data_IF_089552665937
#
_entry.id   IF_089552665937
#
_cell.length_a   1.000
_cell.length_b   1.000
_cell.length_c   1.000
_cell.angle_alpha   90.00
_cell.angle_beta   90.00
_cell.angle_gamma   90.00
#
_symmetry.space_group_name_H-M   'P 1'
#
loop_
_entity.id
_entity.type
_entity.pdbx_description
1 polymer ?
#
# COMPACT_ATOMS: atom_id res chain seq x y z
N UNK A 1 -26.97 -79.57 14.01
CA UNK A 1 -26.53 -78.63 13.32
C UNK A 1 -25.74 -77.85 13.84
N UNK A 2 -24.60 -77.19 14.25
CA UNK A 2 -23.68 -75.98 15.84
C UNK A 2 -23.61 -74.73 14.18
N UNK A 3 -23.93 -73.50 14.75
CA UNK A 3 -23.82 -72.80 14.27
C UNK A 3 -22.56 -71.78 15.06
N UNK A 4 -21.30 -71.92 14.46
CA UNK A 4 -20.17 -71.18 14.83
C UNK A 4 -20.16 -69.71 14.79
N UNK A 5 -20.19 -68.69 15.78
CA UNK A 5 -20.09 -67.75 16.35
C UNK A 5 -18.14 -67.35 16.25
N UNK A 6 -18.31 -66.34 15.36
CA UNK A 6 -16.83 -65.78 14.94
C UNK A 6 -17.29 -64.75 15.92
N UNK A 7 -15.53 -64.79 17.27
CA UNK A 7 -15.52 -63.45 17.80
C UNK A 7 -14.16 -62.46 16.75
N UNK A 8 -14.89 -61.47 16.57
CA UNK A 8 -13.78 -60.78 16.12
C UNK A 8 -13.10 -59.85 17.65
N UNK A 9 -11.87 -59.69 17.67
CA UNK A 9 -11.23 -59.35 18.14
C UNK A 9 -11.06 -57.69 18.27
N UNK A 10 -11.41 -56.88 18.80
CA UNK A 10 -11.12 -55.53 18.57
C UNK A 10 -10.34 -55.06 19.41
N UNK A 11 -8.82 -54.54 18.40
CA UNK A 11 -7.80 -53.99 19.35
C UNK A 11 -7.91 -52.29 19.23
N UNK A 12 -8.08 -52.39 20.87
CA UNK A 12 -7.79 -50.84 21.41
C UNK A 12 -6.22 -50.26 21.10
N UNK A 13 -6.37 -50.02 20.03
CA UNK A 13 -5.22 -49.22 19.80
C UNK A 13 -5.29 -47.45 20.64
N UNK A 14 -4.47 -47.41 21.74
CA UNK A 14 -4.44 -46.29 22.43
C UNK A 14 -3.76 -45.36 21.89
N UNK A 15 -3.69 -44.17 21.63
CA UNK A 15 -3.15 -43.38 21.11
C UNK A 15 -2.41 -42.60 22.55
N UNK A 16 -1.36 -42.78 22.97
CA UNK A 16 -0.75 -41.86 23.85
C UNK A 16 -0.78 -41.31 23.93
N UNK A 17 -1.21 -40.30 25.24
CA UNK A 17 -0.72 -38.71 25.01
C UNK A 17 0.56 -38.00 24.54
N UNK A 18 1.01 -36.97 23.94
CA UNK A 18 1.81 -36.45 23.81
C UNK A 18 1.49 -35.16 23.18
N UNK A 19 0.23 -34.37 24.17
CA UNK A 19 -0.13 -32.93 23.67
C UNK A 19 1.00 -32.08 23.61
N UNK A 20 1.85 -32.28 22.72
CA UNK A 20 2.89 -30.86 23.19
C UNK A 20 1.89 -29.46 23.05
N UNK A 21 1.36 -28.74 23.90
CA UNK A 21 0.65 -27.83 23.72
C UNK A 21 1.60 -26.30 23.29
N UNK A 22 2.20 -26.43 21.25
CA UNK A 22 2.21 -25.56 21.40
C UNK A 22 1.85 -24.37 21.84
N UNK A 23 2.22 -23.70 23.08
CA UNK A 23 1.88 -22.23 23.03
C UNK A 23 2.03 -21.07 21.94
N UNK A 24 0.92 -20.84 21.29
CA UNK A 24 0.82 -19.72 20.17
C UNK A 24 0.82 -18.29 20.72
N UNK A 25 2.19 -18.56 21.31
CA UNK A 25 2.91 -17.01 21.97
C UNK A 25 2.66 -15.95 20.63
N UNK A 26 2.29 -14.60 20.52
CA UNK A 26 2.80 -14.13 19.95
C UNK A 26 2.06 -13.49 18.53
N UNK A 27 1.37 -12.54 18.21
CA UNK A 27 1.26 -12.45 17.05
C UNK A 27 2.55 -12.04 16.08
N UNK A 28 2.20 -13.07 15.30
CA UNK A 28 3.44 -12.58 14.52
C UNK A 28 2.99 -11.93 13.44
N UNK A 29 3.22 -10.60 13.58
CA UNK A 29 2.77 -9.49 12.83
C UNK A 29 4.05 -9.74 11.77
N UNK A 30 3.49 -10.43 10.48
CA UNK A 30 4.23 -10.35 9.62
C UNK A 30 4.66 -9.43 8.91
N UNK A 31 5.72 -8.65 9.22
CA UNK A 31 6.18 -7.93 9.26
C UNK A 31 6.88 -7.69 7.67
N UNK A 32 5.94 -7.45 7.01
CA UNK A 32 6.43 -7.33 5.17
C UNK A 32 7.59 -6.10 4.99
N UNK A 33 8.86 -6.42 5.02
CA UNK A 33 10.03 -6.36 5.02
C UNK A 33 9.69 -5.12 3.45
N UNK A 34 9.43 -4.52 3.42
CA UNK A 34 9.06 -3.73 1.92
C UNK A 34 10.64 -3.44 1.40
N UNK A 35 11.20 -3.97 0.54
CA UNK A 35 12.54 -3.77 -0.12
C UNK A 35 12.27 -2.54 -0.79
N UNK A 36 12.57 -1.32 0.47
CA UNK A 36 12.76 -0.05 -0.04
C UNK A 36 14.32 0.46 -0.57
N UNK A 37 15.05 -0.83 -0.75
CA UNK A 37 16.28 -0.65 -1.53
C UNK A 37 16.22 0.24 -2.79
N UNK A 38 15.93 0.68 -3.76
CA UNK A 38 15.87 1.35 -4.89
C UNK A 38 15.71 2.87 -4.23
N UNK A 39 14.32 3.10 -3.63
CA UNK A 39 14.23 4.11 -3.16
C UNK A 39 15.53 4.57 -2.00
N UNK A 40 15.69 3.95 -1.21
CA UNK A 40 17.00 4.17 -0.41
C UNK A 40 18.28 4.50 -0.91
N UNK A 41 18.53 4.07 -2.56
CA UNK A 41 19.60 4.30 -3.23
C UNK A 41 19.88 5.74 -3.85
N UNK A 42 18.34 5.60 -4.36
CA UNK A 42 17.87 7.30 -4.74
C UNK A 42 17.86 8.43 -3.29
N UNK A 43 17.69 8.37 -2.30
CA UNK A 43 17.56 9.21 -1.52
C UNK A 43 18.87 9.47 -1.19
N UNK A 44 19.98 8.45 -0.83
CA UNK A 44 21.17 8.77 -0.79
C UNK A 44 21.71 9.26 -1.76
N UNK A 45 21.40 8.96 -3.09
CA UNK A 45 22.53 10.06 -3.96
C UNK A 45 22.03 10.79 -4.04
N UNK A 46 20.27 11.18 -3.67
CA UNK A 46 20.04 12.93 -3.69
C UNK A 46 20.40 13.48 -2.60
N UNK A 47 21.16 12.57 -1.51
CA UNK A 47 21.86 13.76 -0.61
C UNK A 47 23.23 13.79 -0.25
N UNK A 48 23.75 13.22 -1.31
CA UNK A 48 25.03 13.44 -2.38
C UNK A 48 25.31 14.29 -3.17
N UNK A 49 24.28 14.45 -4.03
CA UNK A 49 23.64 15.52 -4.81
C UNK A 49 23.59 17.02 -3.81
N UNK A 50 23.03 16.83 -2.67
CA UNK A 50 22.69 18.30 -1.90
C UNK A 50 23.74 18.65 -1.24
N UNK A 51 24.64 17.98 -0.75
CA UNK A 51 25.75 17.76 -0.11
C UNK A 51 26.96 18.35 -0.83
N UNK A 52 27.28 17.97 -1.88
CA UNK A 52 27.75 18.21 -3.23
C UNK A 52 27.92 19.82 -3.88
N UNK A 53 26.17 19.89 -4.00
CA UNK A 53 25.80 21.29 -4.25
C UNK A 53 26.18 22.52 -3.48
N UNK A 54 25.66 21.79 -1.78
CA UNK A 54 26.19 22.86 -0.73
C UNK A 54 27.48 23.30 -0.44
N UNK A 55 28.40 21.99 -0.77
CA UNK A 55 29.58 22.15 -0.93
C UNK A 55 30.22 23.34 -2.03
N UNK A 56 29.20 23.20 -2.91
CA UNK A 56 30.23 24.08 -3.98
C UNK A 56 29.18 24.99 -4.22
N UNK A 57 28.61 25.59 -3.69
CA UNK A 57 27.92 26.82 -3.16
C UNK A 57 28.70 27.41 -1.66
N UNK A 58 29.18 26.96 -0.75
CA UNK A 58 29.88 27.36 0.11
C UNK A 58 31.65 27.52 -0.71
N UNK A 59 31.79 26.52 -1.20
CA UNK A 59 33.09 26.88 -2.35
C UNK A 59 33.15 28.21 -2.82
N UNK A 60 31.96 28.42 -3.71
CA UNK A 60 31.90 29.78 -4.46
C UNK A 60 31.88 31.03 -3.33
N UNK A 61 31.38 30.77 -2.27
CA UNK A 61 31.06 31.95 -1.10
C UNK A 61 32.49 32.30 -0.34
N UNK A 62 32.94 31.09 -0.10
CA UNK A 62 34.43 30.93 0.36
C UNK A 62 35.63 31.52 -0.74
N UNK A 63 35.42 31.66 -2.43
CA UNK A 63 36.34 31.92 -3.18
C UNK A 63 36.14 34.11 -3.20
N UNK A 64 34.77 34.37 -2.47
CA UNK A 64 34.53 35.65 -2.34
C UNK A 64 34.76 36.26 -1.01
N UNK A 65 35.45 34.99 0.35
CA UNK A 65 35.42 35.82 1.44
C UNK A 65 36.19 34.19 2.04
N UNK A 66 37.79 35.29 1.25
CA UNK A 66 39.44 35.30 2.13
C UNK A 66 39.64 33.84 2.12
N UNK A 67 41.27 34.11 1.69
CA UNK A 67 42.06 33.55 2.20
C UNK A 67 41.85 33.38 4.00
N UNK A 68 42.65 32.01 4.19
CA UNK A 68 42.86 31.77 5.69
C UNK A 68 41.73 30.69 6.03
N UNK A 69 42.19 29.46 5.96
CA UNK A 69 41.52 27.99 5.81
C UNK A 69 40.95 27.76 7.15
N UNK A 70 40.26 26.89 7.26
CA UNK A 70 39.26 25.88 8.11
C UNK A 70 39.52 24.63 7.60
N UNK A 71 38.96 23.75 8.33
CA UNK A 71 39.47 22.32 8.36
C UNK A 71 37.75 21.45 7.73
N UNK A 72 37.71 20.63 7.31
CA UNK A 72 36.30 19.63 7.41
C UNK A 72 35.72 19.17 8.47
N UNK A 73 34.95 19.46 9.14
CA UNK A 73 33.65 18.86 9.60
C UNK A 73 32.85 18.03 8.90
N UNK A 74 32.57 16.85 9.99
CA UNK A 74 31.92 15.25 9.77
C UNK A 74 30.70 15.58 9.15
N UNK A 75 30.37 14.24 8.13
CA UNK A 75 29.55 14.26 7.54
C UNK A 75 28.27 13.49 8.26
N UNK A 76 27.20 14.06 8.28
CA UNK A 76 25.95 13.39 9.02
C UNK A 76 25.12 13.69 7.89
N UNK A 77 24.50 11.93 7.80
CA UNK A 77 23.66 11.59 6.90
C UNK A 77 21.85 12.26 7.86
N UNK A 78 21.83 13.33 7.50
CA UNK A 78 20.46 14.04 6.88
C UNK A 78 19.52 12.93 6.54
N UNK A 79 17.87 12.63 7.07
CA UNK A 79 17.19 12.17 6.00
C UNK A 79 16.43 13.74 5.36
N UNK A 80 16.28 13.41 4.09
CA UNK A 80 15.34 14.45 3.82
C UNK A 80 13.78 14.86 3.76
N UNK A 81 13.17 15.88 3.77
CA UNK A 81 12.01 15.85 4.42
C UNK A 81 11.63 15.94 2.95
N UNK A 82 9.86 15.46 3.06
CA UNK A 82 8.92 15.09 1.87
C UNK A 82 8.98 16.33 1.36
N UNK A 83 9.09 17.61 1.75
CA UNK A 83 8.97 19.59 0.98
C UNK A 83 10.45 18.91 0.03
N UNK A 84 11.79 18.98 0.88
CA UNK A 84 13.22 18.94 0.41
C UNK A 84 12.61 18.06 -0.98
N UNK A 85 12.01 16.78 -0.83
CA UNK A 85 11.97 15.53 -2.02
C UNK A 85 11.09 16.26 -2.97
N UNK A 86 10.15 16.96 -2.68
CA UNK A 86 9.55 17.75 -3.67
C UNK A 86 9.60 18.75 -4.50
N UNK A 87 10.55 19.65 -3.56
CA UNK A 87 11.54 20.26 -4.45
C UNK A 87 12.75 20.09 -5.43
N UNK A 88 13.51 19.00 -5.52
CA UNK A 88 14.30 18.21 -6.39
C UNK A 88 13.04 17.27 -7.51
N UNK A 89 11.37 17.12 -7.37
CA UNK A 89 10.81 17.10 -8.75
C UNK A 89 10.47 17.97 -9.90
N UNK A 90 10.68 19.51 -9.28
CA UNK A 90 11.13 20.76 -9.90
C UNK A 90 12.51 20.97 -10.23
N UNK A 91 13.33 20.08 -10.20
CA UNK A 91 14.84 20.34 -10.72
C UNK A 91 14.66 20.41 -12.64
N UNK A 92 14.91 21.01 -13.21
CA UNK A 92 14.82 21.00 -14.46
C UNK A 92 16.08 20.70 -15.25
N UNK A 93 15.26 19.14 -16.18
CA UNK A 93 16.37 18.22 -16.94
C UNK A 93 17.85 18.62 -17.33
N UNK A 94 18.28 20.16 -17.51
CA UNK A 94 19.31 20.56 -18.04
C UNK A 94 20.53 20.60 -16.95
N UNK A 95 19.52 19.90 -15.44
CA UNK A 95 21.15 20.18 -14.07
C UNK A 95 21.35 19.23 -13.99
N UNK A 96 21.06 17.92 -14.64
CA UNK A 96 21.91 16.50 -14.63
C UNK A 96 22.48 16.49 -15.80
N UNK A 97 23.37 17.48 -16.59
CA UNK A 97 24.18 17.09 -17.47
C UNK A 97 25.78 16.78 -16.68
N UNK A 98 25.55 16.57 -15.65
CA UNK A 98 26.61 16.08 -14.63
C UNK A 98 26.42 14.27 -15.00
N UNK A 99 24.91 13.76 -15.11
CA UNK A 99 24.74 12.57 -14.47
C UNK A 99 25.06 11.87 -15.91
N UNK A 100 25.68 10.32 -15.87
CA UNK A 100 25.44 9.64 -16.76
C UNK A 100 24.25 9.23 -17.47
N UNK A 101 24.19 8.57 -18.66
CA UNK A 101 22.73 7.97 -19.44
C UNK A 101 21.50 7.35 -18.14
N UNK A 102 22.39 5.94 -17.67
CA UNK A 102 21.86 5.20 -16.98
C UNK A 102 21.44 5.72 -15.31
N UNK A 103 22.01 6.87 -14.83
CA UNK A 103 21.44 7.75 -13.62
C UNK A 103 20.21 9.09 -14.15
N UNK A 104 20.42 9.35 -15.31
CA UNK A 104 19.27 9.65 -16.06
C UNK A 104 17.93 9.03 -16.24
N UNK A 105 18.09 7.85 -16.47
CA UNK A 105 16.93 6.40 -17.00
C UNK A 105 16.81 6.43 -15.48
N UNK A 106 17.47 6.09 -14.59
CA UNK A 106 17.14 5.72 -12.99
C UNK A 106 15.93 7.22 -12.65
N UNK A 107 16.36 8.23 -12.66
CA UNK A 107 16.15 9.26 -12.26
C UNK A 107 14.24 9.82 -12.85
N UNK A 108 14.95 9.32 -14.22
CA UNK A 108 13.05 9.34 -15.28
C UNK A 108 12.24 8.29 -14.50
N UNK A 109 13.02 7.35 -13.75
CA UNK A 109 11.72 6.19 -13.99
C UNK A 109 10.92 6.19 -12.37
N UNK A 110 12.38 7.01 -11.42
CA UNK A 110 11.71 7.59 -10.18
C UNK A 110 11.00 8.79 -9.89
N UNK A 111 11.13 10.14 -10.89
CA UNK A 111 9.91 10.40 -11.11
C UNK A 111 8.73 10.36 -11.73
N UNK A 112 8.74 9.57 -12.53
CA UNK A 112 7.25 9.16 -13.14
C UNK A 112 6.59 8.14 -12.06
N UNK A 113 7.55 6.79 -11.28
CA UNK A 113 6.74 6.00 -10.24
C UNK A 113 5.83 7.25 -9.23
N UNK A 114 6.60 8.57 -8.93
CA UNK A 114 6.08 9.17 -8.00
C UNK A 114 5.08 9.99 -8.25
N UNK A 115 5.19 10.40 -9.53
CA UNK A 115 3.88 11.25 -10.14
C UNK A 115 3.08 10.52 -10.04
N UNK A 116 3.15 9.27 -10.09
CA UNK A 116 2.14 7.83 -10.25
C UNK A 116 1.49 7.85 -8.86
N UNK A 117 2.57 7.75 -8.14
CA UNK A 117 2.03 7.59 -6.20
C UNK A 117 1.33 9.28 -6.35
N UNK A 118 1.53 9.95 -6.66
CA UNK A 118 1.21 11.53 -6.09
C UNK A 118 -0.28 11.95 -6.83
N UNK A 119 -0.39 11.14 -8.13
CA UNK A 119 -1.61 11.49 -8.94
C UNK A 119 -2.36 10.24 -8.11
N UNK A 120 -2.00 9.14 -7.54
CA UNK A 120 -3.26 8.29 -6.32
C UNK A 120 -3.35 8.81 -5.18
N UNK A 121 -2.60 9.23 -4.58
CA UNK A 121 -2.74 9.84 -3.59
C UNK A 121 -3.68 10.88 -3.89
N UNK A 122 -3.64 11.70 -4.53
CA UNK A 122 -4.72 12.55 -4.84
C UNK A 122 -6.20 12.12 -4.88
N UNK A 123 -6.26 11.36 -6.03
CA UNK A 123 -7.35 10.46 -6.21
C UNK A 123 -7.90 9.66 -4.74
N UNK A 124 -6.94 9.13 -4.61
CA UNK A 124 -7.59 8.61 -3.00
C UNK A 124 -8.15 9.26 -1.85
N UNK A 125 -7.40 10.58 -1.84
CA UNK A 125 -7.64 11.72 -0.76
C UNK A 125 -9.11 12.61 -1.21
N UNK A 126 -9.04 12.73 -2.56
CA UNK A 126 -10.66 13.16 -3.11
C UNK A 126 -11.96 12.24 -3.35
N UNK A 127 -11.38 11.12 -2.70
CA UNK A 127 -12.64 10.35 -2.79
C UNK A 127 -13.01 9.86 -1.08
N UNK A 128 -11.87 9.74 -0.18
CA UNK A 128 -12.12 9.87 1.27
C UNK A 128 -12.71 11.93 1.53
N UNK A 129 -12.68 12.29 1.15
CA UNK A 129 -12.90 14.22 1.24
C UNK A 129 -14.37 13.66 0.49
N UNK A 130 -14.93 13.23 -0.31
CA UNK A 130 -16.56 12.93 -1.49
C UNK A 130 -17.13 12.28 -0.48
N UNK A 131 -16.97 11.52 0.47
CA UNK A 131 -17.71 10.59 1.18
C UNK A 131 -19.13 11.17 2.21
N UNK A 132 -20.44 10.61 2.13
CA UNK A 132 -21.48 10.86 2.72
C UNK A 132 -21.92 9.66 3.25
N UNK A 133 -22.14 10.12 4.80
CA UNK A 133 -22.70 9.02 5.76
C UNK A 133 -24.74 9.11 5.54
N UNK A 134 -24.67 7.54 5.18
CA UNK A 134 -26.09 7.58 5.53
C UNK A 134 -26.76 6.32 6.36
N UNK A 135 -27.44 5.81 6.61
CA UNK A 135 -28.03 5.37 7.90
C UNK A 135 -27.71 4.45 7.82
N UNK A 136 -27.49 3.45 6.86
CA UNK A 136 -26.75 2.29 6.45
C UNK A 136 -25.30 1.58 5.62
N UNK A 137 -25.04 2.96 5.28
CA UNK A 137 -23.98 2.76 4.09
C UNK A 137 -23.44 4.16 3.92
N UNK A 138 -22.09 4.07 3.76
CA UNK A 138 -21.03 5.46 3.22
C UNK A 138 -21.13 5.25 1.75
N UNK A 139 -21.24 6.18 0.83
CA UNK A 139 -20.97 7.03 -0.59
C UNK A 139 -19.82 7.43 -0.37
N UNK A 140 -19.07 7.64 -1.55
CA UNK A 140 -18.36 8.42 -2.12
C UNK A 140 -18.38 8.54 -3.93
N UNK A 141 -17.07 9.04 -4.07
CA UNK A 141 -17.09 9.53 -5.49
C UNK A 141 -15.34 9.11 -5.87
N UNK A 142 -15.17 8.33 -6.96
CA UNK A 142 -14.27 7.85 -7.26
C UNK A 142 -14.04 7.75 -8.69
N UNK A 143 -13.32 8.47 -9.40
CA UNK A 143 -13.02 8.90 -10.59
C UNK A 143 -14.72 9.16 -11.74
N UNK A 144 -15.20 9.94 -10.79
CA UNK A 144 -16.74 10.52 -11.36
C UNK A 144 -17.87 9.67 -11.47
N UNK A 145 -17.49 8.61 -10.70
CA UNK A 145 -18.84 7.51 -10.37
C UNK A 145 -18.78 7.51 -8.81
N UNK A 146 -20.34 7.18 -8.78
CA UNK A 146 -20.59 7.16 -6.91
C UNK A 146 -20.79 5.90 -6.64
N UNK A 147 -20.01 5.50 -5.73
CA UNK A 147 -20.02 3.90 -5.01
C UNK A 147 -20.62 3.90 -3.42
N UNK A 148 -20.95 3.24 -2.80
CA UNK A 148 -21.48 2.78 -1.47
C UNK A 148 -21.13 1.70 -1.00
N UNK A 149 -20.33 1.85 0.03
CA UNK A 149 -20.70 0.53 0.68
C UNK A 149 -21.42 0.22 2.09
N UNK A 150 -22.13 -0.86 2.03
CA UNK A 150 -23.66 -1.52 2.69
C UNK A 150 -22.88 -2.11 3.38
N UNK A 151 -23.05 -2.17 5.03
CA UNK A 151 -22.55 -3.59 5.84
C UNK A 151 -23.60 -3.91 6.19
N UNK A 152 -24.77 -3.73 6.12
CA UNK A 152 -26.46 -4.37 7.05
C UNK A 152 -26.05 -5.95 6.82
N UNK A 153 -26.69 -5.93 7.68
CA UNK A 153 -26.67 -7.53 8.25
C UNK A 153 -26.08 -9.00 7.63
N UNK A 154 -24.71 -8.75 7.83
CA UNK A 154 -24.36 -10.12 6.81
C UNK A 154 -23.46 -10.04 5.57
N UNK A 155 -24.46 -9.01 4.64
CA UNK A 155 -24.26 -8.89 3.09
C UNK A 155 -23.15 -7.50 3.07
N UNK A 156 -21.85 -7.73 2.98
CA UNK A 156 -21.24 -6.82 2.72
C UNK A 156 -20.91 -6.86 1.38
N UNK A 157 -21.52 -5.49 0.63
CA UNK A 157 -21.00 -5.61 -1.16
C UNK A 157 -20.95 -3.92 -1.10
N UNK A 158 -20.26 -3.38 -1.97
CA UNK A 158 -20.08 -2.61 -2.62
C UNK A 158 -21.25 -2.26 -3.77
N UNK A 159 -21.57 -1.50 -4.28
CA UNK A 159 -22.73 -0.60 -5.00
C UNK A 159 -21.88 0.16 -5.66
N UNK A 160 -21.80 0.46 -6.91
CA UNK A 160 -22.04 1.40 -8.30
C UNK A 160 -23.05 1.48 -8.60
N UNK A 161 -23.63 3.37 -8.41
CA UNK A 161 -24.70 3.73 -8.85
C UNK A 161 -24.54 4.02 -10.06
N UNK A 162 -24.71 2.85 -11.26
CA UNK A 162 -24.97 2.85 -12.39
C UNK A 162 -26.45 2.99 -12.83
N UNK A 163 -26.77 2.51 -14.09
CA UNK A 163 -28.18 2.60 -14.22
C UNK A 163 -28.37 1.39 -15.34
N UNK A 164 -28.53 -0.30 -15.17
CA UNK A 164 -29.18 -0.88 -13.68
C UNK A 164 -27.56 -0.29 -12.44
N UNK A 165 -28.13 -0.80 -11.68
CA UNK A 165 -26.91 -0.62 -10.38
C UNK A 165 -26.20 -1.56 -10.43
N UNK A 166 -24.81 -1.79 -10.09
CA UNK A 166 -24.08 -3.17 -10.14
C UNK A 166 -23.58 -3.28 -8.72
N UNK A 167 -24.11 -4.52 -8.34
CA UNK A 167 -23.39 -4.89 -6.89
C UNK A 167 -22.14 -5.72 -6.68
N UNK A 168 -21.25 -5.57 -6.02
CA UNK A 168 -20.33 -6.28 -5.75
C UNK A 168 -20.00 -6.80 -4.46
N UNK A 169 -20.05 -7.95 -4.45
CA UNK A 169 -19.93 -8.84 -2.96
C UNK A 169 -18.86 -9.04 -2.46
N UNK A 170 -18.57 -9.06 -1.05
CA UNK A 170 -17.30 -9.71 -0.32
C UNK A 170 -17.71 -10.02 1.18
N UNK A 171 -16.55 -10.24 1.35
CA UNK A 171 -16.36 -10.73 3.24
C UNK A 171 -15.12 -9.80 3.57
N UNK A 172 -14.50 -10.12 4.76
CA UNK A 172 -13.18 -9.60 5.33
C UNK A 172 -13.44 -7.86 5.54
N UNK A 173 -12.23 -7.53 5.58
CA UNK A 173 -12.17 -5.88 5.86
C UNK A 173 -10.48 -5.73 5.69
N UNK A 174 -10.64 -4.43 5.06
CA UNK A 174 -9.31 -3.91 4.61
C UNK A 174 -8.65 -4.78 3.53
N UNK A 175 -6.99 -5.36 3.62
CA UNK A 175 -6.70 -6.05 2.88
C UNK A 175 -7.12 -7.59 2.93
N UNK A 176 -7.82 -8.01 3.85
CA UNK A 176 -7.84 -9.09 3.75
C UNK A 176 -9.72 -9.18 3.20
N UNK A 177 -10.00 -7.99 2.91
CA UNK A 177 -11.10 -8.08 1.82
C UNK A 177 -11.05 -9.61 0.65
N UNK A 178 -12.30 -10.46 -0.01
CA UNK A 178 -12.06 -11.48 -0.64
C UNK A 178 -13.74 -11.43 -1.02
N UNK A 179 -13.45 -12.19 -2.49
CA UNK A 179 -14.76 -12.38 -2.82
C UNK A 179 -15.67 -13.33 -2.34
N UNK A 180 -16.97 -13.03 -2.38
CA UNK A 180 -18.32 -13.32 -1.59
C UNK A 180 -19.57 -13.73 -2.70
N UNK A 181 -19.83 -15.08 -2.99
CA UNK A 181 -21.25 -14.93 -3.71
C UNK A 181 -22.44 -14.87 -3.71
N UNK A 182 -23.03 -13.44 -3.80
CA UNK A 182 -24.57 -13.46 -3.06
C UNK A 182 -25.26 -14.59 -2.93
N UNK A 183 -25.67 -14.67 -2.06
CA UNK A 183 -27.22 -16.05 -1.72
C UNK A 183 -28.34 -15.62 -2.52
N UNK A 184 -28.56 -14.59 -3.04
CA UNK A 184 -29.63 -14.05 -4.04
C UNK A 184 -29.04 -13.61 -5.28
N UNK A 185 -29.32 -14.67 -6.28
CA UNK A 185 -28.94 -14.85 -7.98
C UNK A 185 -29.83 -13.62 -8.79
N UNK A 186 -29.46 -12.61 -8.27
CA UNK A 186 -29.64 -11.16 -9.18
C UNK A 186 -28.03 -11.16 -10.16
N UNK A 187 -28.77 -10.36 -11.03
CA UNK A 187 -28.64 -10.47 -12.70
C UNK A 187 -27.35 -9.92 -12.85
N UNK A 188 -27.49 -8.94 -11.42
CA UNK A 188 -26.33 -7.50 -11.69
C UNK A 188 -25.50 -8.02 -10.74
N UNK A 189 -25.56 -8.84 -9.87
CA UNK A 189 -24.47 -9.58 -8.95
C UNK A 189 -22.95 -9.93 -9.64
N UNK A 190 -21.80 -9.00 -9.13
CA UNK A 190 -20.74 -9.42 -9.27
C UNK A 190 -19.90 -9.38 -7.77
N UNK A 191 -18.60 -10.42 -8.04
CA UNK A 191 -17.72 -10.49 -6.94
C UNK A 191 -17.13 -8.67 -6.58
N UNK A 192 -16.56 -8.63 -5.82
CA UNK A 192 -15.49 -7.57 -5.89
C UNK A 192 -14.17 -7.37 -6.63
N UNK A 193 -13.93 -8.75 -7.13
CA UNK A 193 -12.34 -8.98 -8.00
C UNK A 193 -13.45 -8.51 -9.26
N UNK A 194 -14.56 -8.39 -9.50
CA UNK A 194 -14.71 -7.54 -10.89
C UNK A 194 -14.70 -5.99 -11.07
N UNK A 195 -14.52 -5.34 -9.80
CA UNK A 195 -14.15 -3.67 -9.19
C UNK A 195 -13.28 -3.50 -10.06
N UNK A 196 -12.90 -2.39 -10.65
CA UNK A 196 -11.69 -1.70 -11.39
C UNK A 196 -10.16 -1.40 -10.33
N UNK A 197 -9.13 -2.13 -10.44
CA UNK A 197 -8.41 -2.87 -9.29
C UNK A 197 -8.00 -1.50 -8.88
N UNK A 198 -7.85 -0.36 -9.47
CA UNK A 198 -7.70 0.81 -8.58
C UNK A 198 -8.72 1.15 -7.21
N UNK A 199 -9.79 1.07 -7.80
CA UNK A 199 -11.03 1.18 -6.68
C UNK A 199 -10.58 0.06 -5.70
N UNK A 200 -10.47 -1.39 -6.15
CA UNK A 200 -10.01 -2.20 -5.11
C UNK A 200 -9.31 -2.09 -4.58
N UNK A 201 -8.28 -1.69 -4.54
CA UNK A 201 -7.06 -0.92 -3.50
C UNK A 201 -7.27 0.28 -3.00
N UNK A 202 -7.95 0.78 -3.42
CA UNK A 202 -8.36 2.06 -2.49
C UNK A 202 -9.25 1.75 -1.10
N UNK A 203 -10.27 0.90 -1.57
CA UNK A 203 -11.20 0.40 -0.83
C UNK A 203 -10.42 -0.89 0.50
N UNK A 204 -9.61 -1.34 -0.41
CA UNK A 204 -8.74 -2.28 0.79
C UNK A 204 -7.63 -1.29 1.70
N UNK A 205 -7.33 -0.38 0.96
CA UNK A 205 -5.88 0.02 2.05
C UNK A 205 -6.95 1.35 2.94
N UNK A 206 -8.15 1.70 2.61
CA UNK A 206 -8.93 2.77 3.40
C UNK A 206 -10.63 2.41 4.16
N UNK A 207 -10.01 0.60 4.09
CA UNK A 207 -11.82 0.55 4.50
C UNK A 207 -12.02 0.70 5.90
N UNK A 208 -10.86 1.28 7.07
CA UNK A 208 -11.65 2.20 8.39
C UNK A 208 -11.66 2.87 7.81
N UNK A 209 -10.82 3.97 7.28
CA UNK A 209 -10.88 5.29 7.07
C UNK A 209 -12.34 5.92 5.98
N UNK A 210 -12.98 4.42 5.68
CA UNK A 210 -14.10 4.86 4.89
C UNK A 210 -15.33 4.88 5.67
N UNK A 211 -15.31 3.90 7.01
CA UNK A 211 -16.28 3.66 7.99
C UNK A 211 -16.20 4.68 9.14
N UNK A 212 -15.14 5.78 8.88
CA UNK A 212 -14.70 6.57 9.74
C UNK A 212 -15.44 8.06 9.39
#
# INVERSE_FOLDING_TARGET
MSTHVNKTQKSKSQPAAHAVSQRKSGDRTTAHLVNNRPEAIVQRKLQEITNSRRQTMQLKNEQKVVAKGAQPKGTIQRVLTANELQEWASVPEAEYDWMDDAEKEQMGRYKSTRADQAEQNRKWTAALNSRVRGTRCVSWDFGGKNYHVNLALGEYHITEEASPKIHYFFSGFGEDIMDKTSGNKGKDDRLFSALPSDVQLFIKSNFAALLL
#
